data_IF_572252431330
#
_entry.id   IF_572252431330
#
_cell.length_a   1.000
_cell.length_b   1.000
_cell.length_c   1.000
_cell.angle_alpha   90.00
_cell.angle_beta   90.00
_cell.angle_gamma   90.00
#
_symmetry.space_group_name_H-M   'P 1'
#
loop_
_entity.id
_entity.type
_entity.pdbx_description
1 polymer ?
#
# COMPACT_ATOMS: atom_id res chain seq x y z
N UNK A 1 16.65 35.62 16.46
CA UNK A 1 16.80 34.60 15.56
C UNK A 1 17.67 33.17 16.38
N UNK A 2 17.24 32.73 16.83
CA UNK A 2 17.22 31.12 17.48
C UNK A 2 17.33 30.38 16.07
N UNK A 3 18.05 29.80 15.31
CA UNK A 3 18.54 28.89 14.41
C UNK A 3 19.14 27.72 15.25
N UNK A 4 18.12 26.77 15.53
CA UNK A 4 17.45 25.44 15.86
C UNK A 4 18.10 25.00 14.38
N UNK A 5 19.30 24.37 14.82
CA UNK A 5 19.94 23.31 14.28
C UNK A 5 19.07 22.35 14.47
N UNK A 6 18.19 22.16 14.06
CA UNK A 6 17.39 20.49 14.23
C UNK A 6 18.05 19.51 12.91
N UNK A 7 18.71 18.60 13.56
CA UNK A 7 19.07 17.28 12.66
C UNK A 7 18.42 17.26 11.58
N UNK A 8 18.78 16.91 10.09
CA UNK A 8 18.27 16.29 8.93
C UNK A 8 18.18 15.14 8.85
N UNK A 9 17.52 14.56 9.79
CA UNK A 9 16.60 13.23 10.26
C UNK A 9 15.51 12.94 9.58
N UNK A 10 15.39 11.94 8.41
CA UNK A 10 13.89 12.03 8.32
C UNK A 10 13.41 11.30 9.07
N UNK A 11 13.74 10.83 10.58
CA UNK A 11 13.10 9.35 11.49
C UNK A 11 12.75 10.75 12.83
N UNK A 12 11.65 10.25 13.10
CA UNK A 12 10.97 10.79 14.07
C UNK A 12 10.00 9.82 15.22
N UNK A 13 10.14 10.62 16.51
CA UNK A 13 9.72 9.65 17.58
C UNK A 13 8.63 9.89 18.08
N UNK A 14 7.06 9.26 17.98
CA UNK A 14 6.28 9.35 18.50
C UNK A 14 5.45 8.96 19.48
N UNK A 15 4.71 9.34 20.24
CA UNK A 15 4.34 8.64 21.62
C UNK A 15 2.73 8.16 21.34
N UNK A 16 2.01 7.39 22.21
CA UNK A 16 0.80 6.73 22.17
C UNK A 16 -0.08 8.51 22.77
N UNK A 17 -0.97 8.76 22.12
CA UNK A 17 -2.26 9.23 22.52
C UNK A 17 -1.85 10.56 23.00
N UNK A 18 -2.48 11.58 23.12
CA UNK A 18 -2.48 13.46 23.24
C UNK A 18 -1.78 13.77 23.97
N UNK A 19 -1.46 12.68 24.90
CA UNK A 19 -0.90 13.34 26.30
C UNK A 19 0.78 12.83 25.62
N UNK A 20 1.30 12.84 24.53
CA UNK A 20 2.59 12.19 24.20
C UNK A 20 2.97 13.20 23.26
N UNK A 21 1.75 14.00 22.82
CA UNK A 21 2.07 15.12 21.76
C UNK A 21 2.56 16.70 21.80
N UNK A 22 3.79 16.80 21.42
CA UNK A 22 5.18 17.53 21.82
C UNK A 22 5.07 18.51 20.76
N UNK A 23 5.20 20.11 20.44
CA UNK A 23 5.60 20.47 19.58
C UNK A 23 6.94 21.00 18.82
N UNK A 24 7.73 19.68 19.46
CA UNK A 24 8.91 19.62 19.16
C UNK A 24 8.72 18.31 17.77
N UNK A 25 8.59 17.47 18.56
CA UNK A 25 7.78 15.94 17.26
C UNK A 25 7.48 17.05 16.80
N UNK A 26 5.89 17.31 16.92
CA UNK A 26 5.36 17.49 15.57
C UNK A 26 6.24 18.75 14.42
N UNK A 27 6.56 19.66 15.01
CA UNK A 27 7.50 20.23 14.27
C UNK A 27 8.49 19.69 13.09
N UNK A 28 9.28 18.87 14.15
CA UNK A 28 10.04 17.59 13.43
C UNK A 28 9.52 16.53 12.11
N UNK A 29 8.25 16.64 12.59
CA UNK A 29 7.61 15.62 11.19
C UNK A 29 7.17 16.25 10.10
N UNK A 30 6.94 17.75 10.37
CA UNK A 30 6.22 18.30 9.39
C UNK A 30 7.26 18.73 8.56
N UNK A 31 8.69 19.18 9.10
CA UNK A 31 9.61 19.92 8.72
C UNK A 31 10.19 18.72 7.58
N UNK A 32 10.07 17.34 8.21
CA UNK A 32 10.83 16.01 7.45
C UNK A 32 9.73 15.97 6.12
N UNK A 33 8.40 16.20 6.00
CA UNK A 33 7.60 15.95 5.39
C UNK A 33 7.86 17.11 4.31
N UNK A 34 7.96 18.60 4.53
CA UNK A 34 8.23 19.54 3.75
C UNK A 34 9.65 19.06 2.99
N UNK A 35 11.08 19.00 4.05
CA UNK A 35 12.05 18.94 3.64
C UNK A 35 11.94 17.86 2.30
N UNK A 36 11.62 16.76 2.56
CA UNK A 36 11.97 14.98 1.76
C UNK A 36 10.65 14.66 1.27
N UNK A 37 9.77 14.98 1.75
CA UNK A 37 8.05 14.28 1.00
C UNK A 37 7.96 13.18 1.66
N UNK A 38 8.53 12.51 2.99
CA UNK A 38 8.39 11.58 3.57
C UNK A 38 9.31 11.86 5.56
N UNK A 39 8.41 10.78 5.82
CA UNK A 39 9.62 10.64 7.68
C UNK A 39 9.42 9.18 7.91
N UNK A 40 10.32 8.34 8.30
CA UNK A 40 10.35 7.25 9.11
C UNK A 40 9.64 7.59 10.36
N UNK A 41 8.54 7.29 11.20
CA UNK A 41 8.12 7.11 12.68
C UNK A 41 8.35 5.87 13.50
N UNK A 42 8.90 6.12 14.42
CA UNK A 42 9.44 5.44 15.40
C UNK A 42 8.87 5.33 16.41
N UNK A 43 7.10 4.19 16.53
CA UNK A 43 5.87 4.15 17.51
C UNK A 43 5.98 2.98 18.33
N UNK A 44 5.52 3.06 19.63
CA UNK A 44 6.21 1.95 20.61
C UNK A 44 4.96 0.85 20.22
N UNK A 45 3.83 1.29 19.20
CA UNK A 45 2.92 -0.34 19.09
C UNK A 45 3.56 -0.84 17.47
N UNK A 46 4.59 -0.56 17.02
CA UNK A 46 5.13 -0.86 15.72
C UNK A 46 6.63 -1.42 15.60
N UNK A 47 6.83 -2.45 16.11
CA UNK A 47 7.75 -3.40 16.85
C UNK A 47 8.84 -4.16 15.56
N UNK A 48 9.61 -4.66 16.11
CA UNK A 48 9.97 -5.25 14.75
C UNK A 48 9.46 -6.80 14.69
N UNK A 49 9.19 -7.22 15.47
CA UNK A 49 9.68 -8.34 15.78
C UNK A 49 7.94 -8.67 15.31
N UNK A 50 6.59 -7.86 14.93
CA UNK A 50 5.58 -7.99 14.51
C UNK A 50 5.72 -7.80 13.48
N UNK A 51 6.64 -6.58 12.62
CA UNK A 51 7.70 -6.39 10.91
C UNK A 51 7.74 -7.71 10.44
N UNK A 52 8.67 -8.46 11.21
CA UNK A 52 9.58 -9.72 10.58
C UNK A 52 8.34 -10.69 10.68
N UNK A 53 7.24 -10.99 11.34
CA UNK A 53 6.73 -12.12 11.04
C UNK A 53 5.78 -11.67 10.25
N UNK A 54 5.03 -10.33 9.99
CA UNK A 54 4.04 -10.08 8.72
C UNK A 54 5.26 -10.10 7.79
N UNK A 55 6.39 -10.12 7.49
CA UNK A 55 7.04 -9.79 6.71
C UNK A 55 7.21 -11.78 5.94
N UNK A 56 7.24 -12.68 6.84
CA UNK A 56 7.65 -13.74 6.91
C UNK A 56 6.55 -14.54 6.21
N UNK A 57 5.32 -14.39 7.11
CA UNK A 57 4.18 -15.02 6.52
C UNK A 57 3.47 -14.41 5.42
N UNK A 58 3.28 -12.95 4.80
CA UNK A 58 3.49 -12.64 3.54
C UNK A 58 4.08 -13.24 2.38
N UNK A 59 5.32 -13.25 3.08
CA UNK A 59 6.43 -14.12 1.65
C UNK A 59 5.80 -15.60 2.05
N UNK A 60 5.28 -16.44 2.70
CA UNK A 60 5.01 -17.81 2.44
C UNK A 60 3.74 -17.79 1.67
N UNK A 61 2.52 -16.71 1.76
CA UNK A 61 1.22 -16.97 1.26
C UNK A 61 1.64 -16.82 0.04
N UNK A 62 2.74 -15.76 -0.75
CA UNK A 62 2.78 -15.28 -1.94
C UNK A 62 3.38 -16.60 -2.49
N UNK A 63 4.48 -17.15 -1.85
CA UNK A 63 5.65 -18.20 -2.41
C UNK A 63 4.59 -19.30 -2.47
N UNK A 64 4.32 -19.95 -1.45
CA UNK A 64 3.75 -21.07 -1.49
C UNK A 64 2.11 -21.41 -1.99
N UNK A 65 1.50 -20.44 -1.61
CA UNK A 65 0.12 -20.78 -2.10
C UNK A 65 -0.06 -19.78 -3.46
N UNK A 66 0.36 -18.85 -3.59
CA UNK A 66 -0.11 -18.03 -4.80
C UNK A 66 0.91 -18.27 -5.97
N UNK A 67 2.21 -18.00 -5.96
CA UNK A 67 2.79 -18.12 -7.41
C UNK A 67 3.49 -19.90 -7.52
N UNK A 68 3.21 -20.51 -6.32
CA UNK A 68 4.16 -21.64 -6.43
C UNK A 68 5.29 -21.66 -6.47
N UNK A 69 6.55 -21.13 -6.17
CA UNK A 69 7.60 -20.58 -6.41
C UNK A 69 8.17 -22.18 -6.03
N UNK A 70 7.66 -22.70 -5.06
CA UNK A 70 8.60 -23.94 -4.17
C UNK A 70 8.23 -25.11 -4.39
N UNK A 71 7.23 -25.61 -5.24
CA UNK A 71 7.38 -26.44 -6.73
C UNK A 71 8.36 -26.26 -7.67
N UNK A 72 8.69 -25.31 -7.95
CA UNK A 72 9.66 -25.01 -9.37
C UNK A 72 10.59 -24.78 -8.84
N UNK A 73 11.09 -24.81 -7.77
CA UNK A 73 12.73 -25.27 -7.39
C UNK A 73 12.36 -26.62 -7.38
N UNK A 74 12.10 -27.46 -7.05
CA UNK A 74 11.81 -29.12 -6.70
C UNK A 74 12.54 -29.70 -7.69
N UNK A 75 12.94 -29.48 -9.11
CA UNK A 75 13.16 -30.23 -10.24
C UNK A 75 15.04 -29.83 -10.70
N UNK A 76 15.80 -30.62 -11.01
CA UNK A 76 16.23 -31.38 -10.70
C UNK A 76 17.71 -31.32 -9.80
N UNK A 77 18.10 -32.63 -8.76
CA UNK A 77 19.23 -32.39 -8.05
C UNK A 77 20.19 -32.41 -8.49
N UNK A 78 21.21 -31.34 -8.46
CA UNK A 78 22.65 -31.70 -8.58
C UNK A 78 23.01 -30.11 -7.17
N UNK A 79 23.59 -31.38 -6.22
CA UNK A 79 24.87 -30.83 -4.73
C UNK A 79 25.14 -29.02 -4.99
N UNK A 80 24.62 -28.29 -3.31
CA UNK A 80 26.19 -28.40 -2.67
C UNK A 80 25.81 -27.55 -1.64
N UNK A 81 25.44 -28.63 -0.77
CA UNK A 81 26.21 -27.99 0.74
C UNK A 81 25.49 -26.69 1.58
N UNK A 82 24.59 -26.16 2.43
CA UNK A 82 24.90 -25.67 3.93
C UNK A 82 24.09 -24.12 3.41
N UNK A 83 22.39 -24.55 3.72
CA UNK A 83 22.27 -23.45 4.31
C UNK A 83 21.33 -24.21 5.50
N UNK A 84 20.68 -24.37 6.79
CA UNK A 84 20.49 -24.89 7.78
C UNK A 84 19.14 -25.22 7.14
N UNK A 85 18.37 -26.04 6.74
CA UNK A 85 17.67 -26.50 6.77
C UNK A 85 16.45 -26.47 8.19
N UNK A 86 15.27 -25.58 8.07
CA UNK A 86 14.56 -25.54 9.22
C UNK A 86 13.58 -26.11 9.36
N UNK A 87 13.82 -26.91 10.43
CA UNK A 87 12.82 -28.24 10.20
C UNK A 87 10.71 -27.34 10.36
N UNK A 88 10.88 -29.11 9.75
CA UNK A 88 9.15 -28.56 9.28
C UNK A 88 8.80 -27.63 8.38
N UNK A 89 9.32 -27.95 7.06
CA UNK A 89 9.01 -27.31 5.58
C UNK A 89 7.63 -28.71 5.47
N UNK A 90 6.72 -29.26 5.78
CA UNK A 90 5.01 -29.84 5.48
C UNK A 90 4.90 -29.22 4.24
N UNK A 91 4.61 -30.02 3.40
CA UNK A 91 3.84 -29.83 2.35
C UNK A 91 2.67 -29.27 2.07
N UNK A 92 3.05 -27.61 1.86
CA UNK A 92 1.60 -27.09 1.65
C UNK A 92 0.73 -26.76 0.14
N UNK A 93 0.21 -27.22 0.17
CA UNK A 93 -1.01 -26.93 -1.07
C UNK A 93 -1.21 -25.99 -1.70
N UNK A 94 -0.67 -25.47 -2.87
CA UNK A 94 -1.16 -24.18 -3.52
C UNK A 94 -2.70 -24.22 -3.73
N UNK A 95 -3.14 -22.66 -3.76
CA UNK A 95 -4.25 -22.36 -3.82
C UNK A 95 -4.35 -23.13 -5.38
N UNK A 96 -5.98 -23.34 -5.92
CA UNK A 96 -6.41 -23.86 -7.20
C UNK A 96 -6.63 -22.98 -8.08
N UNK A 97 -6.95 -22.78 -8.79
CA UNK A 97 -7.00 -21.70 -10.21
C UNK A 97 -8.13 -21.09 -9.84
N UNK A 98 -9.12 -21.82 -9.61
CA UNK A 98 -10.73 -21.68 -8.86
C UNK A 98 -10.96 -20.70 -7.65
N UNK A 99 -9.68 -20.93 -6.86
CA UNK A 99 -9.55 -20.19 -5.28
C UNK A 99 -8.99 -18.75 -5.54
N UNK A 100 -7.99 -18.90 -6.73
CA UNK A 100 -7.09 -17.80 -6.87
C UNK A 100 -7.59 -16.86 -7.92
N UNK A 101 -9.00 -17.41 -8.65
CA UNK A 101 -9.52 -16.29 -9.74
C UNK A 101 -10.66 -15.69 -8.59
N UNK A 102 -11.28 -16.70 -7.57
CA UNK A 102 -12.37 -16.30 -6.64
C UNK A 102 -11.64 -14.94 -5.79
N UNK A 103 -10.30 -15.31 -4.89
CA UNK A 103 -9.92 -14.23 -4.48
C UNK A 103 -9.14 -12.47 -4.76
N UNK A 104 -9.25 -12.73 -6.28
CA UNK A 104 -8.99 -11.56 -6.93
C UNK A 104 -10.12 -10.62 -7.17
N UNK A 105 -9.18 -9.40 -7.42
CA UNK A 105 -10.17 -8.27 -7.65
C UNK A 105 -9.63 -7.28 -8.38
N UNK A 106 -10.36 -6.75 -8.96
CA UNK A 106 -10.06 -5.56 -10.45
C UNK A 106 -9.99 -4.23 -9.54
N UNK A 107 -9.44 -4.23 -8.13
CA UNK A 107 -9.29 -3.10 -7.34
C UNK A 107 -8.62 -3.27 -6.31
N UNK A 108 -7.42 -2.06 -6.26
CA UNK A 108 -6.56 -2.18 -4.68
C UNK A 108 -7.15 -1.84 -3.35
N UNK A 109 -8.57 -2.29 -3.32
CA UNK A 109 -9.47 -2.04 -2.22
C UNK A 109 -9.09 -3.51 -1.53
N UNK A 110 -9.76 -4.73 -2.10
CA UNK A 110 -9.42 -5.60 -1.13
C UNK A 110 -9.59 -7.17 -2.06
N UNK A 111 -8.72 -7.99 -1.52
CA UNK A 111 -8.81 -9.16 -2.12
C UNK A 111 -6.79 -9.22 -3.00
N UNK A 112 -6.79 -11.08 -3.72
CA UNK A 112 -5.75 -9.99 -4.70
C UNK A 112 -5.41 -9.59 -6.09
N UNK A 113 -4.51 -8.73 -6.05
CA UNK A 113 -5.02 -8.14 -8.00
C UNK A 113 -3.38 -8.44 -8.25
N UNK A 114 -2.48 -7.98 -9.05
CA UNK A 114 -1.15 -7.87 -10.05
C UNK A 114 -1.30 -6.61 -10.40
N UNK A 115 -0.49 -5.73 -9.74
CA UNK A 115 -0.29 -3.93 -10.25
C UNK A 115 1.08 -4.32 -11.41
N UNK A 116 0.50 -3.84 -12.67
CA UNK A 116 1.50 -4.10 -13.81
C UNK A 116 2.10 -2.42 -14.33
N UNK A 117 2.94 -1.93 -14.01
CA UNK A 117 3.66 -0.66 -13.93
C UNK A 117 4.27 -0.42 -15.77
N UNK A 118 4.01 0.55 -15.72
CA UNK A 118 4.68 0.75 -16.62
C UNK A 118 5.60 0.18 -17.99
N UNK A 119 6.72 -0.67 -16.77
CA UNK A 119 7.25 -1.72 -17.26
C UNK A 119 6.95 -2.65 -18.24
N UNK A 120 5.60 -2.98 -18.11
CA UNK A 120 4.89 -4.32 -18.31
C UNK A 120 4.96 -5.57 -17.50
N UNK A 121 4.81 -6.58 -17.95
CA UNK A 121 4.19 -7.95 -17.12
C UNK A 121 5.77 -8.47 -16.32
N UNK A 122 6.91 -7.97 -16.71
CA UNK A 122 8.27 -8.26 -16.11
C UNK A 122 8.23 -7.69 -14.88
N UNK A 123 8.03 -6.76 -14.56
CA UNK A 123 7.83 -5.74 -13.36
C UNK A 123 6.68 -5.85 -12.59
N UNK A 124 5.70 -6.69 -12.63
CA UNK A 124 4.30 -6.66 -11.93
C UNK A 124 4.72 -7.23 -10.35
N UNK A 125 4.13 -6.32 -9.86
CA UNK A 125 3.79 -6.60 -8.11
C UNK A 125 2.62 -7.58 -7.77
N UNK A 126 2.76 -8.53 -6.93
CA UNK A 126 1.69 -9.35 -6.65
C UNK A 126 1.11 -8.49 -5.32
N UNK A 127 0.17 -8.38 -5.16
CA UNK A 127 -0.66 -7.58 -4.09
C UNK A 127 -1.96 -8.23 -3.49
N UNK A 128 -1.92 -8.62 -2.16
CA UNK A 128 -3.27 -8.74 -1.54
C UNK A 128 -3.85 -7.30 -0.50
N UNK A 129 -4.68 -6.88 -0.69
CA UNK A 129 -5.45 -5.73 0.12
C UNK A 129 -6.55 -6.22 0.86
N UNK A 130 -6.25 -5.90 2.42
CA UNK A 130 -7.03 -5.95 3.30
C UNK A 130 -8.18 -4.63 3.74
N UNK A 131 -9.15 -4.73 3.86
CA UNK A 131 -9.31 -3.06 4.43
C UNK A 131 -10.17 -3.80 6.11
N UNK A 132 -10.76 -2.94 6.86
CA UNK A 132 -11.78 -3.56 7.79
C UNK A 132 -12.81 -3.76 7.64
N UNK A 133 -12.68 -5.03 8.00
CA UNK A 133 -13.35 -5.87 8.65
C UNK A 133 -15.23 -5.55 9.10
N UNK A 134 -15.95 -5.49 8.25
CA UNK A 134 -17.54 -5.36 8.18
C UNK A 134 -18.77 -5.79 7.36
N UNK A 135 -19.91 -5.95 8.02
CA UNK A 135 -20.87 -6.66 7.00
C UNK A 135 -20.95 -6.18 5.37
N UNK A 136 -21.14 -4.31 5.48
CA UNK A 136 -21.01 -3.74 4.37
C UNK A 136 -20.12 -2.83 4.09
N UNK A 137 -18.86 -2.96 3.07
CA UNK A 137 -17.82 -2.34 2.81
C UNK A 137 -17.68 -1.20 2.49
N UNK A 138 -19.16 -1.20 1.78
CA UNK A 138 -19.21 0.16 1.06
C UNK A 138 -20.03 1.03 1.72
N UNK A 139 -20.28 1.05 2.67
CA UNK A 139 -20.92 1.66 3.86
C UNK A 139 -19.77 3.16 3.64
N UNK A 140 -18.24 3.02 4.22
CA UNK A 140 -16.88 3.43 4.37
C UNK A 140 -17.14 4.34 3.32
N UNK A 141 -16.94 3.86 2.52
CA UNK A 141 -16.59 5.03 0.34
C UNK A 141 -17.94 5.68 0.00
N UNK A 142 -19.65 4.76 0.18
CA UNK A 142 -20.48 5.31 -1.07
C UNK A 142 -21.09 6.49 -1.11
N UNK A 143 -20.60 7.21 0.24
CA UNK A 143 -21.40 8.94 0.58
C UNK A 143 -20.22 9.69 -0.19
N UNK A 144 -19.10 8.73 -0.31
CA UNK A 144 -17.86 9.78 -0.88
C UNK A 144 -18.25 9.98 -2.87
N UNK A 145 -18.38 8.60 -3.60
CA UNK A 145 -18.92 8.53 -4.75
C UNK A 145 -20.45 8.82 -4.87
N UNK A 146 -21.13 9.12 -4.02
CA UNK A 146 -22.57 9.41 -4.25
C UNK A 146 -22.16 11.13 -4.19
N UNK A 147 -21.47 11.24 -3.84
CA UNK A 147 -20.89 13.37 -3.68
C UNK A 147 -20.65 13.96 -4.76
N UNK A 148 -19.76 12.72 -5.57
CA UNK A 148 -18.58 12.68 -6.65
C UNK A 148 -19.70 12.74 -7.88
N UNK A 149 -20.75 12.23 -7.64
CA UNK A 149 -21.62 12.24 -8.99
C UNK A 149 -21.74 10.85 -9.88
N UNK A 150 -20.98 10.16 -9.42
CA UNK A 150 -20.71 8.40 -9.74
C UNK A 150 -21.83 7.57 -9.86
N UNK A 151 -21.80 6.94 -11.54
CA UNK A 151 -22.85 5.73 -11.05
C UNK A 151 -22.89 4.47 -9.97
N UNK A 152 -23.99 4.26 -9.30
CA UNK A 152 -24.06 3.17 -8.64
C UNK A 152 -23.60 1.94 -9.01
N UNK A 153 -24.11 1.27 -10.13
CA UNK A 153 -23.50 0.62 -10.94
C UNK A 153 -21.94 0.12 -11.03
N UNK A 154 -21.51 1.67 -11.27
CA UNK A 154 -19.50 1.63 -11.65
C UNK A 154 -18.93 1.45 -10.26
N UNK A 155 -19.33 2.22 -8.98
CA UNK A 155 -18.29 2.53 -8.04
C UNK A 155 -18.72 1.10 -7.01
N UNK A 156 -20.32 0.47 -7.15
CA UNK A 156 -20.57 -0.48 -6.00
C UNK A 156 -19.66 -1.52 -6.02
N UNK A 157 -19.32 -2.30 -7.10
CA UNK A 157 -19.29 -3.40 -7.17
C UNK A 157 -17.32 -3.64 -6.79
N UNK A 158 -16.73 -2.28 -7.08
CA UNK A 158 -15.64 -1.99 -6.50
C UNK A 158 -15.17 -2.07 -4.74
N UNK A 159 -16.36 -1.13 -4.40
CA UNK A 159 -15.83 -1.12 -2.98
C UNK A 159 -17.23 -1.88 -1.73
N UNK A 160 -17.89 -2.73 -1.95
CA UNK A 160 -18.67 -3.67 -1.85
C UNK A 160 -18.35 -4.78 -1.26
N UNK A 161 -16.65 -5.31 -2.19
CA UNK A 161 -16.18 -6.38 -1.75
C UNK A 161 -16.18 -6.77 -0.21
N UNK A 162 -15.92 -7.65 0.22
CA UNK A 162 -15.52 -7.88 1.79
C UNK A 162 -13.87 -8.69 1.17
N UNK A 163 -12.77 -8.79 2.60
CA UNK A 163 -11.85 -9.29 2.51
C UNK A 163 -11.52 -10.85 1.95
N UNK A 164 -11.52 -11.60 1.19
CA UNK A 164 -11.87 -13.07 0.55
C UNK A 164 -11.45 -13.92 1.69
N UNK A 165 -11.10 -14.00 3.04
CA UNK A 165 -10.71 -14.47 4.07
C UNK A 165 -11.25 -15.85 3.89
N UNK A 166 -12.58 -16.19 3.75
CA UNK A 166 -13.56 -17.41 3.54
C UNK A 166 -12.66 -18.50 2.45
N UNK A 167 -12.54 -18.11 1.40
CA UNK A 167 -11.49 -18.84 0.68
C UNK A 167 -10.64 -19.79 0.79
N UNK A 168 -9.43 -18.32 1.84
CA UNK A 168 -8.38 -18.75 1.97
C UNK A 168 -8.51 -19.81 3.71
N UNK A 169 -9.35 -19.47 4.19
CA UNK A 169 -9.42 -20.33 5.66
C UNK A 169 -10.66 -22.11 5.24
N UNK A 170 -10.94 -21.91 4.49
CA UNK A 170 -11.38 -23.04 3.78
C UNK A 170 -10.44 -23.76 3.50
N UNK A 171 -9.25 -23.76 2.57
CA UNK A 171 -8.25 -24.48 2.40
C UNK A 171 -8.00 -25.60 2.14
N UNK A 172 -7.92 -26.73 1.49
CA UNK A 172 -7.73 -27.69 2.47
C UNK A 172 -5.96 -28.01 2.67
N UNK A 173 -5.91 -28.53 4.09
CA UNK A 173 -4.38 -28.51 4.62
C UNK A 173 -4.08 -29.75 3.45
N UNK A 174 -2.50 -29.67 3.22
CA UNK A 174 -2.23 -30.30 2.49
C UNK A 174 -1.62 -31.89 2.78
N UNK A 175 -2.16 -32.15 4.15
CA UNK A 175 -1.74 -33.21 4.77
C UNK A 175 -3.11 -34.38 4.92
N UNK A 176 -3.08 -35.15 3.47
CA UNK A 176 -3.82 -36.17 3.43
C UNK A 176 -4.34 -37.13 4.26
N UNK A 177 -3.06 -37.39 5.55
CA UNK A 177 -3.09 -38.30 6.21
C UNK A 177 -3.41 -37.78 7.81
N UNK A 178 -3.84 -36.68 8.34
CA UNK A 178 -4.39 -36.09 9.32
C UNK A 178 -5.25 -34.89 9.21
N UNK A 179 -6.33 -34.94 9.18
CA UNK A 179 -7.27 -33.69 9.12
C UNK A 179 -6.96 -32.97 10.23
N UNK A 180 -5.79 -32.30 10.53
CA UNK A 180 -5.82 -31.25 11.00
C UNK A 180 -5.93 -29.86 10.23
N UNK A 181 -6.75 -28.55 10.80
CA UNK A 181 -6.32 -27.53 10.01
C UNK A 181 -4.99 -27.08 9.56
N UNK A 182 -4.90 -26.38 8.93
CA UNK A 182 -4.29 -25.73 8.29
C UNK A 182 -3.89 -24.41 9.20
N UNK A 183 -3.36 -24.53 10.29
CA UNK A 183 -3.79 -22.92 11.05
C UNK A 183 -3.12 -21.88 10.49
N UNK A 184 -2.02 -22.16 9.69
CA UNK A 184 -1.59 -20.62 8.96
C UNK A 184 -2.01 -19.60 8.64
N UNK A 185 -3.61 -20.06 7.66
CA UNK A 185 -4.38 -19.14 7.27
C UNK A 185 -4.99 -18.38 8.06
N UNK A 186 -5.62 -18.79 8.81
CA UNK A 186 -6.00 -18.17 10.03
C UNK A 186 -5.53 -17.53 11.42
N UNK A 187 -4.02 -17.79 11.53
CA UNK A 187 -2.94 -17.25 11.90
C UNK A 187 -2.45 -15.67 11.16
N UNK A 188 -2.31 -16.27 9.83
CA UNK A 188 -1.91 -15.20 9.18
C UNK A 188 -3.23 -14.03 8.91
N UNK A 189 -4.74 -14.42 8.87
CA UNK A 189 -5.78 -13.32 8.89
C UNK A 189 -5.56 -12.66 10.46
N UNK A 190 -4.76 -13.00 11.36
CA UNK A 190 -5.10 -12.99 12.60
C UNK A 190 -3.78 -11.50 12.78
N UNK A 191 -3.12 -11.93 12.39
CA UNK A 191 -1.67 -11.01 12.41
C UNK A 191 -1.58 -10.12 11.59
N UNK A 192 -2.42 -9.92 9.78
CA UNK A 192 -2.61 -8.62 9.07
C UNK A 192 -4.10 -7.86 9.77
N UNK A 193 -5.05 -8.25 10.45
CA UNK A 193 -5.64 -7.75 11.21
C UNK A 193 -5.30 -6.81 12.21
N UNK A 194 -4.52 -7.60 13.17
CA UNK A 194 -3.93 -6.62 14.35
C UNK A 194 -3.07 -6.26 13.61
N UNK A 195 -2.42 -6.17 12.91
CA UNK A 195 -1.40 -5.43 12.34
C UNK A 195 -2.31 -3.66 11.76
N UNK A 196 -3.29 -3.78 10.89
CA UNK A 196 -4.20 -3.07 10.17
C UNK A 196 -4.54 -2.16 11.74
N UNK A 197 -4.86 -2.95 12.34
CA UNK A 197 -5.54 -1.76 13.98
C UNK A 197 -4.50 -1.08 14.32
N UNK A 198 -3.25 -1.83 14.96
CA UNK A 198 -2.26 -0.81 15.32
C UNK A 198 -1.59 0.39 14.03
N UNK A 199 -1.78 -0.07 12.93
CA UNK A 199 -1.55 1.20 12.18
C UNK A 199 -2.63 2.23 12.24
N UNK A 200 -3.54 1.95 12.18
CA UNK A 200 -5.33 2.85 12.34
C UNK A 200 -4.50 3.57 13.60
N UNK A 201 -4.70 3.07 15.00
CA UNK A 201 -3.77 3.97 16.10
C UNK A 201 -2.58 5.17 16.15
N UNK A 202 -1.58 3.97 15.54
CA UNK A 202 -0.31 5.16 15.23
C UNK A 202 -0.78 6.20 13.92
N UNK A 203 -1.80 5.75 12.99
CA UNK A 203 -1.87 7.09 12.05
C UNK A 203 -2.82 8.18 12.80
N UNK A 204 -3.47 7.74 14.15
CA UNK A 204 -4.13 8.67 14.75
C UNK A 204 -3.09 9.88 15.50
N UNK A 205 -2.10 8.76 16.22
CA UNK A 205 -1.57 9.95 16.98
C UNK A 205 -0.61 10.85 15.96
N UNK A 206 0.03 10.41 14.75
CA UNK A 206 0.65 10.79 13.44
C UNK A 206 -0.53 12.18 13.23
N UNK A 207 -2.03 11.91 13.15
CA UNK A 207 -2.62 13.31 13.02
C UNK A 207 -2.22 14.40 13.71
N UNK A 208 -2.78 13.89 15.39
CA UNK A 208 -2.80 14.53 16.51
C UNK A 208 -1.24 15.75 16.14
N UNK A 209 -0.41 14.87 15.72
CA UNK A 209 0.88 15.76 15.91
C UNK A 209 0.89 16.96 14.61
N UNK A 210 0.47 16.14 13.16
CA UNK A 210 0.33 16.80 12.46
C UNK A 210 -0.74 18.09 12.69
N UNK A 211 -1.83 18.16 13.54
CA UNK A 211 -2.63 18.81 13.86
C UNK A 211 -1.76 20.14 14.75
N UNK A 212 -1.29 19.38 15.29
CA UNK A 212 -0.42 20.65 16.48
C UNK A 212 1.03 20.90 16.04
N UNK A 213 1.59 20.54 14.67
CA UNK A 213 2.74 21.14 13.99
C UNK A 213 2.00 22.34 13.02
N UNK A 214 0.26 21.74 12.68
CA UNK A 214 -0.16 23.39 12.05
C UNK A 214 -0.22 24.01 12.53
N UNK A 215 -0.51 24.02 14.10
CA UNK A 215 -1.48 25.08 14.82
C UNK A 215 -2.54 24.92 15.00
N UNK A 216 -3.73 23.98 14.49
CA UNK A 216 -4.74 24.01 14.51
C UNK A 216 -5.50 24.08 16.00
N UNK A 217 -6.25 24.80 16.28
CA UNK A 217 -7.01 25.28 17.28
C UNK A 217 -8.54 24.63 17.35
N UNK A 218 -9.03 25.04 18.25
CA UNK A 218 -10.72 24.44 18.39
C UNK A 218 -11.50 26.16 18.39
N UNK A 219 -12.51 25.58 17.59
CA UNK A 219 -13.42 27.60 16.57
C UNK A 219 -14.35 27.45 18.20
N UNK A 220 -13.86 29.06 18.64
CA UNK A 220 -15.14 29.46 18.78
C UNK A 220 -16.48 29.68 18.67
N UNK A 221 -17.54 29.45 19.03
CA UNK A 221 -19.44 30.06 18.43
C UNK A 221 -18.92 31.10 17.90
N UNK A 222 -18.33 32.09 18.23
CA UNK A 222 -18.33 33.14 17.88
C UNK A 222 -17.80 33.69 16.65
N UNK A 223 -17.04 32.23 16.10
CA UNK A 223 -15.88 32.63 14.58
C UNK A 223 -14.54 32.61 15.60
N UNK A 224 -13.63 31.69 14.89
CA UNK A 224 -12.08 32.22 14.87
C UNK A 224 -11.87 31.11 16.17
N UNK A 225 -10.35 30.83 16.33
CA UNK A 225 -9.50 29.90 17.05
C UNK A 225 -9.39 30.29 18.71
N UNK A 226 -9.97 29.93 19.65
CA UNK A 226 -9.72 29.97 21.33
C UNK A 226 -8.05 31.06 21.26
N UNK A 227 -7.64 31.49 21.33
CA UNK A 227 -5.96 31.92 21.58
C UNK A 227 -5.48 31.14 23.13
N UNK A 228 -6.43 30.93 24.13
CA UNK A 228 -6.61 30.69 25.35
C UNK A 228 -6.13 28.87 24.97
N UNK A 229 -7.11 28.24 24.80
CA UNK A 229 -6.99 26.53 24.03
C UNK A 229 -6.04 26.28 23.81
N UNK A 230 -5.97 24.89 23.86
CA UNK A 230 -4.80 24.38 23.57
C UNK A 230 -4.91 23.76 22.10
N UNK A 231 -4.26 22.84 21.36
CA UNK A 231 -4.18 22.10 20.03
C UNK A 231 -5.53 21.71 20.06
N UNK A 232 -6.20 21.46 19.09
CA UNK A 232 -7.43 20.86 18.17
C UNK A 232 -7.05 19.36 18.12
N UNK A 233 -6.40 18.43 18.88
CA UNK A 233 -5.76 17.26 18.26
C UNK A 233 -6.63 16.27 17.71
N UNK A 234 -7.84 16.19 17.86
CA UNK A 234 -8.58 15.69 17.15
C UNK A 234 -9.48 16.16 16.26
N UNK A 235 -8.67 17.47 15.56
CA UNK A 235 -9.36 17.61 14.38
C UNK A 235 -9.54 16.71 13.15
N UNK A 236 -8.67 15.68 12.86
CA UNK A 236 -8.59 14.78 11.54
C UNK A 236 -9.33 13.43 12.27
N UNK A 237 -9.73 13.35 13.19
CA UNK A 237 -10.61 12.04 13.94
C UNK A 237 -11.44 11.75 12.83
N UNK A 238 -12.87 12.79 12.49
CA UNK A 238 -13.44 12.41 11.55
C UNK A 238 -13.60 12.17 10.25
N UNK A 239 -12.30 12.15 9.92
CA UNK A 239 -11.72 11.99 8.29
C UNK A 239 -11.53 10.84 8.72
N UNK A 240 -10.78 9.82 9.98
CA UNK A 240 -10.37 8.83 9.64
C UNK A 240 -10.78 7.51 10.69
N UNK A 241 -11.68 7.65 11.87
CA UNK A 241 -12.55 6.92 12.54
C UNK A 241 -13.72 5.94 11.79
N UNK A 242 -13.60 6.18 10.23
CA UNK A 242 -14.32 5.15 9.13
C UNK A 242 -13.49 3.80 9.50
N UNK A 243 -12.03 4.08 9.53
CA UNK A 243 -10.82 3.41 9.42
C UNK A 243 -11.68 2.64 7.82
N UNK A 244 -11.14 3.02 6.85
CA UNK A 244 -11.18 3.81 5.61
C UNK A 244 -10.50 3.76 4.72
N UNK A 245 -9.14 3.00 5.14
CA UNK A 245 -8.31 2.85 4.41
C UNK A 245 -7.78 1.26 4.28
N UNK A 246 -6.89 0.48 3.26
CA UNK A 246 -6.68 -0.68 3.49
C UNK A 246 -4.94 -0.90 3.44
N UNK A 247 -4.64 -2.13 3.94
CA UNK A 247 -3.44 -2.44 4.28
C UNK A 247 -2.75 -3.43 2.94
N UNK A 248 -1.92 -3.63 2.55
CA UNK A 248 -1.44 -3.72 0.92
C UNK A 248 -0.20 -4.44 1.73
N UNK A 249 -0.49 -5.76 1.19
CA UNK A 249 0.87 -6.82 1.05
C UNK A 249 1.75 -7.19 -0.20
N UNK A 250 2.52 -6.68 -0.63
CA UNK A 250 3.27 -6.50 -1.86
C UNK A 250 4.47 -7.30 -1.95
N UNK A 251 4.48 -8.48 -2.70
CA UNK A 251 5.58 -9.12 -3.07
C UNK A 251 5.99 -8.90 -4.67
N UNK A 252 7.20 -9.15 -4.95
CA UNK A 252 7.98 -8.31 -5.92
C UNK A 252 8.59 -9.71 -6.57
N UNK A 253 8.14 -10.71 -7.51
CA UNK A 253 9.01 -11.70 -7.78
C UNK A 253 10.00 -11.40 -8.11
N UNK A 254 11.28 -12.70 -8.25
CA UNK A 254 12.33 -11.99 -8.96
C UNK A 254 12.22 -11.81 -10.31
N UNK A 255 13.21 -10.93 -11.20
CA UNK A 255 13.18 -11.13 -12.51
C UNK A 255 13.32 -11.91 -13.01
N UNK A 256 12.75 -12.51 -14.38
CA UNK A 256 12.92 -13.95 -14.96
C UNK A 256 11.95 -14.97 -14.30
N UNK A 257 11.66 -14.66 -13.35
CA UNK A 257 10.99 -16.16 -12.47
C UNK A 257 9.53 -15.67 -13.35
N UNK A 258 9.32 -15.02 -13.83
CA UNK A 258 7.82 -14.68 -14.61
C UNK A 258 8.12 -15.95 -15.86
N UNK A 259 8.29 -16.97 -15.72
CA UNK A 259 8.17 -17.94 -16.75
C UNK A 259 6.37 -18.13 -16.70
N UNK A 260 5.93 -17.32 -18.20
CA UNK A 260 4.82 -17.75 -18.13
C UNK A 260 3.88 -18.63 -17.17
N UNK A 261 3.25 -18.42 -16.50
CA UNK A 261 2.04 -18.73 -16.04
C UNK A 261 0.92 -17.99 -16.91
N UNK A 262 0.37 -19.50 -17.85
CA UNK A 262 -0.62 -19.25 -19.49
C UNK A 262 -1.66 -19.08 -18.44
N UNK A 263 -1.69 -17.74 -18.89
CA UNK A 263 -3.29 -16.84 -19.02
C UNK A 263 -2.52 -17.07 -20.45
N UNK A 264 -3.70 -17.69 -21.37
CA UNK A 264 -3.32 -18.15 -23.20
C UNK A 264 -3.51 -16.86 -23.94
N UNK A 265 -2.28 -16.97 -24.45
CA UNK A 265 -2.42 -16.62 -26.20
C UNK A 265 -0.78 -17.07 -26.50
N UNK A 266 -0.35 -17.96 -27.21
CA UNK A 266 0.88 -18.53 -27.93
C UNK A 266 1.35 -17.65 -28.60
N UNK A 267 2.57 -17.10 -27.71
CA UNK A 267 3.73 -16.47 -28.62
C UNK A 267 5.13 -17.35 -28.66
N UNK A 268 4.69 -17.59 -30.26
CA UNK A 268 6.12 -18.33 -31.06
C UNK A 268 7.45 -17.66 -29.96
N UNK A 269 8.82 -18.67 -29.62
CA UNK A 269 10.15 -18.35 -29.56
C UNK A 269 10.77 -17.76 -31.13
N UNK A 270 11.10 -16.56 -29.81
CA UNK A 270 12.23 -16.45 -30.78
C UNK A 270 13.38 -15.57 -30.03
N UNK A 271 15.16 -16.65 -30.53
CA UNK A 271 15.94 -16.61 -29.29
C UNK A 271 16.48 -15.35 -28.75
N UNK A 272 17.17 -15.85 -27.63
CA UNK A 272 18.33 -15.31 -26.91
C UNK A 272 19.29 -14.22 -27.47
N UNK A 273 19.47 -12.86 -27.01
CA UNK A 273 20.28 -12.11 -27.06
C UNK A 273 20.76 -11.53 -25.65
N UNK A 274 21.44 -12.17 -25.15
CA UNK A 274 22.87 -11.67 -23.84
C UNK A 274 23.65 -10.61 -24.40
N UNK A 275 23.28 -9.42 -23.74
CA UNK A 275 24.17 -8.64 -23.85
C UNK A 275 24.14 -7.59 -22.16
N UNK A 276 25.28 -8.28 -21.17
CA UNK A 276 25.73 -7.53 -19.98
C UNK A 276 26.19 -6.12 -20.95
N UNK A 277 25.70 -4.93 -19.99
CA UNK A 277 27.01 -3.83 -20.30
C UNK A 277 26.59 -3.17 -18.81
N UNK A 278 27.62 -3.56 -18.17
CA UNK A 278 27.57 -2.22 -17.30
C UNK A 278 28.30 -1.60 -17.33
N UNK A 279 27.74 -0.31 -16.71
CA UNK A 279 28.43 1.45 -17.13
C UNK A 279 27.91 2.01 -15.64
N UNK A 280 28.97 2.42 -15.34
CA UNK A 280 29.83 3.41 -13.87
C UNK A 280 29.34 4.62 -15.08
N UNK A 281 28.22 5.88 -14.70
CA UNK A 281 29.18 7.09 -14.82
C UNK A 281 27.59 7.84 -14.42
N UNK A 282 28.86 8.60 -13.48
CA UNK A 282 27.98 10.42 -12.72
C UNK A 282 27.70 10.53 -14.45
N UNK A 283 26.67 11.93 -14.02
CA UNK A 283 26.57 13.86 -14.24
C UNK A 283 25.33 13.77 -14.91
N UNK A 284 24.65 14.84 -13.70
CA UNK A 284 23.69 15.45 -14.28
C UNK A 284 22.64 15.66 -15.42
N UNK A 285 21.79 15.79 -16.07
CA UNK A 285 20.91 16.24 -16.70
C UNK A 285 19.63 16.66 -16.60
N UNK A 286 18.92 17.87 -16.66
CA UNK A 286 17.80 19.05 -16.27
C UNK A 286 16.52 18.09 -17.18
N UNK A 287 15.41 18.16 -16.71
CA UNK A 287 14.08 17.98 -16.67
C UNK A 287 13.54 19.27 -17.83
N UNK A 288 13.08 18.80 -19.06
CA UNK A 288 12.76 19.58 -20.06
C UNK A 288 11.32 20.24 -19.03
N UNK A 289 10.93 21.40 -18.84
CA UNK A 289 9.65 21.77 -18.90
C UNK A 289 8.62 21.52 -20.34
N UNK A 290 7.68 21.38 -19.60
CA UNK A 290 6.38 21.10 -20.55
C UNK A 290 6.18 22.91 -21.41
N UNK A 291 5.78 22.50 -22.73
CA UNK A 291 5.40 23.69 -23.25
C UNK A 291 4.14 23.66 -23.76
N UNK A 292 3.07 24.61 -23.23
CA UNK A 292 1.54 25.20 -22.94
C UNK A 292 1.39 25.69 -24.74
N UNK A 293 0.19 24.94 -25.46
CA UNK A 293 -0.01 25.25 -26.47
C UNK A 293 -1.14 25.99 -26.22
N UNK A 294 -1.64 27.38 -26.06
CA UNK A 294 -2.98 28.36 -26.07
C UNK A 294 -3.60 28.00 -27.97
N UNK A 295 -4.52 27.38 -27.55
CA UNK A 295 -5.66 27.55 -29.00
C UNK A 295 -6.39 29.13 -29.17
N UNK A 296 -5.96 30.05 -29.50
CA UNK A 296 -7.09 30.80 -30.22
C UNK A 296 -7.88 31.35 -30.72
N UNK A 297 -9.15 31.36 -30.34
CA UNK A 297 -10.20 31.80 -31.35
C UNK A 297 -10.61 32.23 -32.44
N UNK A 298 -10.52 32.25 -33.49
CA UNK A 298 -11.48 33.41 -34.58
C UNK A 298 -12.29 33.95 -33.81
N UNK A 299 -12.13 35.16 -33.95
CA UNK A 299 -13.28 36.00 -34.56
C UNK A 299 -12.69 37.45 -35.41
N UNK A 300 -13.39 37.31 -36.68
CA UNK A 300 -13.17 38.40 -37.22
C UNK A 300 -14.26 39.29 -37.22
N UNK A 301 -13.85 41.13 -37.51
CA UNK A 301 -14.68 41.88 -37.37
C UNK A 301 -13.59 42.80 -39.09
N UNK A 302 -14.87 43.10 -40.07
CA UNK A 302 -14.18 43.98 -40.56
C UNK A 302 -14.76 45.57 -40.31
N UNK A 303 -14.08 46.69 -41.14
CA UNK A 303 -14.65 47.99 -41.50
C UNK A 303 -14.73 48.65 -40.36
N UNK A 304 -13.85 49.93 -40.43
CA UNK A 304 -13.98 51.09 -41.57
C UNK A 304 -12.96 52.46 -40.94
N UNK A 305 -12.29 52.42 -42.23
CA UNK A 305 -11.63 53.85 -41.93
C UNK A 305 -12.69 55.51 -41.75
N UNK A 306 -12.37 56.21 -40.99
CA UNK A 306 -11.94 57.60 -41.80
C UNK A 306 -11.14 58.36 -40.20
N UNK A 307 -10.01 59.09 -40.81
CA UNK A 307 -9.75 60.02 -40.11
C UNK A 307 -10.58 61.60 -40.92
N UNK A 308 -9.78 62.83 -39.81
CA UNK A 308 -9.32 62.98 -39.24
C UNK A 308 -9.90 62.90 -37.39
#
# INVERSE_FOLDING_TARGET
>A
MRRTLFCLSTLVKIGRGAENVTEAASNALLESLQMHGYCYVQHPFIQKEILDQLHRDSRIFFERYVTDTAAAAARPATMTTRFKQDTHQQPVLPLSPYELESIKSPSGFRGYHRYVGASGLDDAIECFSVGREVEQPAHLREAYYKLSGWNEEEYKPLISRQTPWQVLLNHPSGNVSSPGTDTFMADYREMMLAYFDLCAEVSIDVLRHISCGLGVRPTIPQGGPDPASGYDLDFFTPFHNKLDFDLQAKYYPQLGQVTRMNNGVEIKKRALCLKSVWSKSTATQRCPRAAITEGRHRRGKRGCNHSP
#
